data_IF_847922170713
#
_entry.id   IF_847922170713
#
_cell.length_a   1.000
_cell.length_b   1.000
_cell.length_c   1.000
_cell.angle_alpha   90.00
_cell.angle_beta   90.00
_cell.angle_gamma   90.00
#
_symmetry.space_group_name_H-M   'P 1'
#
loop_
_entity.id
_entity.type
_entity.pdbx_description
1 polymer ?
#
# COMPACT_ATOMS: atom_id res chain seq x y z
N UNK A 1 -2.30 15.40 -27.62
CA UNK A 1 -2.88 14.81 -26.48
C UNK A 1 -1.77 13.87 -26.61
N UNK A 2 -0.99 14.08 -25.31
CA UNK A 2 0.50 13.38 -24.97
C UNK A 2 -0.05 12.07 -25.00
N UNK A 3 0.40 10.63 -25.67
CA UNK A 3 0.85 9.42 -25.49
C UNK A 3 1.75 9.15 -23.87
N UNK A 4 1.32 8.72 -22.99
CA UNK A 4 2.16 8.97 -22.11
C UNK A 4 2.51 7.64 -22.08
N UNK A 5 3.69 7.27 -22.88
CA UNK A 5 4.14 5.85 -22.74
C UNK A 5 5.03 5.53 -21.43
N UNK A 6 4.01 5.00 -20.63
CA UNK A 6 4.45 4.76 -19.39
C UNK A 6 5.79 3.52 -19.67
N UNK A 7 7.42 4.44 -18.83
CA UNK A 7 8.13 4.08 -19.12
C UNK A 7 8.12 2.76 -18.22
N UNK A 8 8.32 1.47 -18.79
CA UNK A 8 8.61 0.49 -18.23
C UNK A 8 10.28 0.72 -17.05
N UNK A 9 10.15 1.30 -16.74
CA UNK A 9 11.19 1.96 -15.52
C UNK A 9 10.79 1.09 -14.11
N UNK A 10 12.18 0.62 -13.50
CA UNK A 10 11.94 -0.80 -12.27
C UNK A 10 11.31 -0.12 -11.31
N UNK A 11 11.64 1.49 -11.28
CA UNK A 11 10.99 2.50 -10.30
C UNK A 11 9.82 3.07 -10.31
N UNK A 12 9.00 2.79 -11.93
CA UNK A 12 7.84 3.35 -11.90
C UNK A 12 6.52 2.09 -11.61
N UNK A 13 7.32 0.55 -11.93
CA UNK A 13 6.64 -0.84 -11.44
C UNK A 13 6.86 -1.02 -10.30
N UNK A 14 7.63 -0.76 -9.55
CA UNK A 14 7.91 -1.06 -8.20
C UNK A 14 6.72 -0.09 -7.52
N UNK A 15 6.87 1.09 -7.43
CA UNK A 15 5.33 1.99 -7.33
C UNK A 15 4.25 1.85 -7.71
N UNK A 16 3.62 1.22 -8.82
CA UNK A 16 3.03 0.43 -9.18
C UNK A 16 2.63 -0.76 -8.18
N UNK A 17 3.62 -1.69 -8.25
CA UNK A 17 3.34 -3.05 -7.14
C UNK A 17 2.86 -2.23 -5.83
N UNK A 18 3.65 -1.47 -5.13
CA UNK A 18 3.37 -0.97 -4.00
C UNK A 18 1.54 -0.12 -3.78
N UNK A 19 1.33 0.59 -4.81
CA UNK A 19 0.26 1.14 -4.99
C UNK A 19 -1.04 -0.16 -5.01
N UNK A 20 -0.74 -1.13 -6.14
CA UNK A 20 -1.90 -2.17 -5.80
C UNK A 20 -2.22 -3.37 -4.94
N UNK A 21 -0.73 -3.20 -4.09
CA UNK A 21 -0.95 -3.89 -3.23
C UNK A 21 -1.38 -3.51 -1.89
N UNK A 22 -1.07 -2.14 -1.63
CA UNK A 22 -2.09 -2.03 -0.75
C UNK A 22 -3.42 -1.56 -1.21
N UNK A 23 -4.44 -1.24 -2.60
CA UNK A 23 -5.30 -1.29 -2.85
C UNK A 23 -6.40 -2.03 -2.76
N UNK A 24 -5.85 -3.31 -3.16
CA UNK A 24 -6.32 -4.64 -3.47
C UNK A 24 -5.69 -5.83 -2.97
N UNK A 25 -7.06 -6.59 -2.94
CA UNK A 25 -6.61 -7.80 -2.02
C UNK A 25 -5.81 -9.00 -2.72
N UNK A 26 -4.28 -9.36 -3.41
CA UNK A 26 -3.87 -9.95 -4.37
C UNK A 26 -2.92 -10.93 -3.10
N UNK A 27 -3.68 -12.11 -3.87
CA UNK A 27 -3.14 -13.47 -3.15
C UNK A 27 -1.59 -14.19 -4.32
N UNK A 28 -1.85 -14.35 -5.05
CA UNK A 28 -0.93 -14.66 -6.28
C UNK A 28 -0.58 -13.36 -7.56
N UNK A 29 0.51 -14.20 -7.69
CA UNK A 29 1.56 -13.19 -8.82
C UNK A 29 1.30 -13.22 -10.11
N UNK A 30 -0.10 -14.38 -10.51
CA UNK A 30 -0.68 -14.00 -11.80
C UNK A 30 -1.43 -12.72 -11.37
N UNK A 31 -2.22 -12.84 -10.60
CA UNK A 31 -3.09 -11.67 -9.80
C UNK A 31 -2.40 -10.61 -9.81
N UNK A 32 -1.51 -10.25 -9.44
CA UNK A 32 -0.89 -8.90 -9.44
C UNK A 32 -0.34 -8.75 -11.16
N UNK A 33 0.27 -9.92 -12.03
CA UNK A 33 0.40 -9.39 -13.30
C UNK A 33 -1.10 -8.97 -14.05
N UNK A 34 -1.81 -9.34 -13.66
CA UNK A 34 -2.96 -9.19 -14.21
C UNK A 34 -3.50 -7.42 -14.13
N UNK A 35 -2.98 -7.45 -12.36
CA UNK A 35 -3.67 -5.81 -12.12
C UNK A 35 -2.62 -4.97 -12.65
N UNK A 36 -1.09 -4.97 -12.71
CA UNK A 36 -0.09 -4.19 -13.48
C UNK A 36 -0.40 -4.21 -14.66
N UNK A 37 -0.80 -5.23 -15.43
CA UNK A 37 -1.42 -5.14 -16.86
C UNK A 37 -2.67 -4.49 -17.09
N UNK A 38 -3.02 -4.20 -16.50
CA UNK A 38 -4.32 -3.56 -16.66
C UNK A 38 -4.33 -1.59 -16.52
N UNK A 39 -2.80 -1.36 -15.65
CA UNK A 39 -2.03 -0.03 -15.34
C UNK A 39 -0.92 0.37 -16.63
N UNK A 40 -0.72 -0.92 -17.59
CA UNK A 40 -0.02 -0.70 -18.85
C UNK A 40 1.36 -1.86 -18.60
N UNK A 41 1.76 -2.08 -17.60
CA UNK A 41 2.90 -2.84 -16.81
C UNK A 41 2.99 -4.17 -17.43
N UNK A 42 3.58 -4.43 -17.96
CA UNK A 42 3.68 -5.94 -18.64
C UNK A 42 4.92 -6.32 -17.87
N UNK A 43 4.90 -7.39 -17.60
CA UNK A 43 6.07 -7.98 -16.62
C UNK A 43 5.92 -10.04 -16.55
N UNK A 44 6.53 -10.54 -16.80
CA UNK A 44 6.54 -12.30 -16.96
C UNK A 44 6.63 -12.11 -15.20
N UNK A 45 6.00 -13.64 -14.63
CA UNK A 45 6.21 -13.79 -13.46
C UNK A 45 7.81 -13.83 -12.72
N UNK A 46 8.74 -14.28 -13.69
CA UNK A 46 10.18 -14.33 -12.91
C UNK A 46 10.53 -13.11 -12.63
N UNK A 47 10.07 -11.78 -13.40
CA UNK A 47 10.38 -10.35 -13.13
C UNK A 47 9.65 -10.02 -11.94
N UNK A 48 8.38 -10.39 -11.53
CA UNK A 48 7.51 -9.96 -10.42
C UNK A 48 8.39 -10.54 -9.30
N UNK A 49 8.59 -11.87 -9.68
CA UNK A 49 9.26 -12.82 -8.51
C UNK A 49 10.27 -11.96 -7.67
N UNK A 50 11.38 -11.63 -8.81
CA UNK A 50 12.23 -10.77 -7.90
C UNK A 50 12.03 -9.36 -7.74
N UNK A 51 11.21 -8.27 -8.15
CA UNK A 51 10.44 -7.70 -7.58
C UNK A 51 10.45 -7.65 -6.18
N UNK A 52 9.31 -8.74 -5.81
CA UNK A 52 8.23 -8.47 -4.46
C UNK A 52 9.60 -9.27 -3.82
N UNK A 53 10.49 -10.24 -4.35
CA UNK A 53 11.82 -10.01 -3.03
C UNK A 53 12.34 -8.79 -2.75
N UNK A 54 12.75 -7.66 -3.75
CA UNK A 54 13.86 -6.85 -3.75
C UNK A 54 12.55 -5.68 -3.15
N UNK A 55 11.25 -6.10 -2.53
CA UNK A 55 10.42 -4.94 -2.25
C UNK A 55 10.27 -5.40 -0.56
N UNK A 56 10.79 -6.72 -0.43
CA UNK A 56 10.63 -6.95 0.46
C UNK A 56 9.29 -7.61 0.89
N UNK A 57 8.09 -7.74 -0.21
CA UNK A 57 6.92 -8.58 0.25
C UNK A 57 6.70 -9.87 0.41
N UNK A 58 5.65 -10.09 2.26
CA UNK A 58 5.79 -10.75 2.33
C UNK A 58 4.68 -11.34 2.24
N UNK A 59 4.06 -12.85 2.34
CA UNK A 59 2.90 -13.38 2.75
C UNK A 59 2.16 -13.36 4.36
N UNK A 60 1.07 -12.87 4.44
CA UNK A 60 0.17 -12.84 5.18
C UNK A 60 -1.15 -12.94 4.86
N UNK A 61 -2.08 -14.25 5.55
CA UNK A 61 -3.04 -14.86 5.29
C UNK A 61 -3.37 -15.25 4.08
N UNK A 62 -2.47 -15.59 2.78
CA UNK A 62 -2.47 -15.75 1.79
C UNK A 62 -2.30 -14.74 0.76
N UNK A 63 -2.38 -13.23 1.62
CA UNK A 63 -1.83 -11.84 0.44
C UNK A 63 -0.85 -11.67 0.64
N UNK A 64 -0.10 -10.76 -0.87
CA UNK A 64 0.68 -10.39 -0.54
C UNK A 64 0.67 -8.87 -0.25
N UNK A 65 1.99 -8.47 0.95
CA UNK A 65 1.73 -7.38 1.83
C UNK A 65 3.61 -6.82 1.88
N UNK A 66 3.57 -5.24 2.13
CA UNK A 66 4.85 -4.77 2.14
C UNK A 66 4.96 -4.08 3.45
N UNK A 67 7.05 -4.31 3.83
CA UNK A 67 6.82 -3.88 5.37
C UNK A 67 6.66 -2.66 5.36
N UNK A 68 5.85 -1.82 6.25
CA UNK A 68 5.87 -0.52 6.39
C UNK A 68 7.18 0.50 5.75
N UNK A 69 7.56 1.47 5.07
CA UNK A 69 8.30 2.74 4.78
C UNK A 69 9.69 2.70 5.36
N UNK A 70 8.74 2.94 5.95
CA UNK A 70 9.60 3.07 7.55
C UNK A 70 8.99 3.18 8.86
N UNK A 71 9.83 3.45 10.41
CA UNK A 71 9.41 3.15 11.45
C UNK A 71 8.12 3.68 11.81
N UNK A 72 8.30 5.00 11.61
CA UNK A 72 6.91 6.04 11.91
C UNK A 72 5.76 5.79 10.96
N UNK A 73 6.24 4.99 9.39
CA UNK A 73 4.85 4.32 8.87
C UNK A 73 4.58 3.25 9.48
N UNK A 74 5.22 2.77 10.00
CA UNK A 74 4.98 1.39 10.92
C UNK A 74 3.86 1.60 12.10
N UNK A 75 4.56 2.75 12.97
CA UNK A 75 4.02 3.54 14.17
C UNK A 75 2.64 3.54 13.97
N UNK A 76 2.04 4.31 12.70
CA UNK A 76 1.23 4.89 12.04
C UNK A 76 -0.05 3.79 11.91
N UNK A 77 0.67 2.74 11.13
CA UNK A 77 -0.35 1.36 11.09
C UNK A 77 -0.78 1.09 12.47
N UNK A 78 0.00 0.36 13.30
CA UNK A 78 -0.38 0.31 14.56
C UNK A 78 -1.50 0.77 14.95
N UNK A 79 -1.16 1.77 14.99
CA UNK A 79 -2.26 3.23 16.07
C UNK A 79 -3.42 3.10 14.90
N UNK A 80 -3.15 3.40 13.95
CA UNK A 80 -4.24 3.52 12.85
C UNK A 80 -5.92 2.62 12.94
N UNK A 81 -5.06 1.16 13.60
CA UNK A 81 -6.19 0.16 13.40
C UNK A 81 -6.70 0.56 15.18
N UNK A 82 -6.64 1.00 15.54
CA UNK A 82 -7.31 1.60 17.11
C UNK A 82 -8.63 2.71 16.72
N UNK A 83 -8.38 3.28 15.33
CA UNK A 83 -9.51 4.08 14.79
C UNK A 83 -11.25 2.96 14.51
N UNK A 84 -11.59 3.60 15.02
CA UNK A 84 -13.24 2.85 14.91
C UNK A 84 -13.65 3.94 13.36
N UNK A 85 -13.85 4.98 13.58
CA UNK A 85 -14.58 5.12 12.41
C UNK A 85 -13.71 6.89 12.10
N UNK A 86 -14.30 7.84 11.00
CA UNK A 86 -13.46 9.03 11.08
C UNK A 86 -14.84 9.75 10.28
N UNK A 87 -14.92 11.30 10.46
CA UNK A 87 -15.93 11.89 9.76
C UNK A 87 -15.15 13.44 9.63
N UNK A 88 -15.59 13.41 8.68
CA UNK A 88 -14.58 14.99 7.97
C UNK A 88 -15.69 16.53 7.31
N UNK A 89 -15.25 17.45 7.62
CA UNK A 89 -16.07 18.59 6.45
C UNK A 89 -14.78 19.28 6.17
N UNK A 90 -15.06 20.64 5.65
CA UNK A 90 -14.07 21.41 4.91
C UNK A 90 -12.86 21.81 6.07
N UNK A 91 -13.41 22.53 6.89
CA UNK A 91 -12.47 22.49 7.91
C UNK A 91 -11.56 21.21 8.95
N UNK A 92 -12.56 20.49 9.36
CA UNK A 92 -11.80 19.27 10.31
C UNK A 92 -12.13 17.75 9.90
N UNK A 93 -11.34 17.16 10.80
CA UNK A 93 -11.09 15.46 10.26
C UNK A 93 -11.36 15.39 11.85
N UNK A 94 -12.68 14.58 11.77
CA UNK A 94 -12.81 13.81 13.47
C UNK A 94 -12.61 12.50 13.41
N UNK A 95 -11.57 11.74 14.03
CA UNK A 95 -11.45 10.40 14.60
C UNK A 95 -12.17 10.41 15.78
N UNK A 96 -12.98 8.93 15.44
CA UNK A 96 -13.15 8.25 16.89
C UNK A 96 -12.44 7.08 16.82
N UNK A 97 -12.02 6.89 17.97
CA UNK A 97 -10.71 5.53 18.48
C UNK A 97 -11.67 4.79 19.53
N UNK A 98 -11.00 3.54 19.84
CA UNK A 98 -10.90 2.70 20.99
C UNK A 98 -10.90 3.80 22.25
N UNK A 99 -11.56 3.43 23.28
CA UNK A 99 -11.39 4.31 24.63
C UNK A 99 -9.76 4.09 25.18
N UNK A 100 -9.65 4.93 25.39
CA UNK A 100 -8.02 5.39 25.71
C UNK A 100 -6.81 5.04 24.73
N UNK A 101 -7.29 5.25 23.62
CA UNK A 101 -6.59 5.37 22.40
C UNK A 101 -6.21 6.62 21.48
N UNK A 102 -6.81 7.58 21.89
CA UNK A 102 -7.26 8.87 21.38
C UNK A 102 -5.68 9.78 21.71
N UNK A 103 -4.95 9.66 22.53
CA UNK A 103 -3.93 10.07 22.68
C UNK A 103 -2.60 9.75 21.84
N UNK A 104 -2.99 8.64 21.60
CA UNK A 104 -1.76 8.16 20.80
C UNK A 104 -1.42 8.25 19.56
N UNK A 105 -3.29 8.31 18.89
CA UNK A 105 -3.79 8.93 17.73
C UNK A 105 -3.10 9.73 17.43
N UNK A 106 -3.64 10.76 18.65
CA UNK A 106 -2.85 12.49 18.39
C UNK A 106 -1.67 12.75 17.95
N UNK A 107 -0.58 11.42 18.69
CA UNK A 107 0.64 12.41 19.15
C UNK A 107 1.54 11.58 17.45
N UNK A 108 0.75 10.77 16.58
CA UNK A 108 1.00 10.00 15.21
C UNK A 108 0.86 11.07 14.08
N UNK A 109 -0.11 11.84 14.37
CA UNK A 109 -0.53 12.57 12.99
C UNK A 109 -0.11 14.54 13.50
N UNK A 110 0.57 14.53 14.71
CA UNK A 110 1.28 16.22 14.86
C UNK A 110 3.04 15.84 14.11
#
# INVERSE_FOLDING_TARGET
MRKLQIVQSKGARHEAIRRLLQAERIGTQEGLCRALAREGFRVTQATLSRDLQQLGAVRVGGLYELPPASPAAARLQEVGDLVVSFAENDLLVVLRTQPGAAPAVASELS
#
